data_IF_269022215212
#
_entry.id   IF_269022215212
#
_cell.length_a   1.000
_cell.length_b   1.000
_cell.length_c   1.000
_cell.angle_alpha   90.00
_cell.angle_beta   90.00
_cell.angle_gamma   90.00
#
_symmetry.space_group_name_H-M   'P 1'
#
loop_
_entity.id
_entity.type
_entity.pdbx_description
1 polymer ?
#
# COMPACT_ATOMS: atom_id res chain seq x y z
N UNK A 1 30.67 -10.48 -1.65
CA UNK A 1 31.17 -9.35 -1.05
C UNK A 1 31.28 -8.42 -1.09
N UNK A 2 32.31 -8.38 -2.49
CA UNK A 2 33.20 -7.09 -2.99
C UNK A 2 31.76 -6.15 -3.51
N UNK A 3 30.42 -6.43 -4.16
CA UNK A 3 29.72 -5.64 -4.91
C UNK A 3 28.97 -4.54 -3.55
N UNK A 4 28.88 -5.39 -2.57
CA UNK A 4 27.82 -4.95 -1.54
C UNK A 4 28.46 -4.09 -0.96
N UNK A 5 30.10 -4.20 -0.58
CA UNK A 5 30.76 -3.20 -0.03
C UNK A 5 31.50 -1.85 -0.93
N UNK A 6 31.28 -2.08 -1.86
CA UNK A 6 31.61 -0.88 -3.14
C UNK A 6 30.35 -0.22 -2.89
N UNK A 7 29.02 -0.72 -2.64
CA UNK A 7 27.78 -0.35 -2.69
C UNK A 7 27.74 1.04 -1.84
N UNK A 8 27.81 0.30 -0.87
CA UNK A 8 28.18 1.09 0.52
C UNK A 8 29.20 1.78 0.81
N UNK A 9 30.37 1.94 0.17
CA UNK A 9 31.32 3.05 0.04
C UNK A 9 30.72 4.20 -0.87
N UNK A 10 29.97 4.02 -2.10
CA UNK A 10 29.55 4.96 -2.45
C UNK A 10 28.34 5.68 -1.96
N UNK A 11 27.67 4.72 -1.61
CA UNK A 11 26.39 5.48 -0.72
C UNK A 11 27.03 6.35 0.52
N UNK A 12 28.07 6.27 1.05
CA UNK A 12 28.10 6.97 1.97
C UNK A 12 28.96 8.15 1.77
N UNK A 13 29.92 8.56 -0.21
CA UNK A 13 30.27 9.08 -0.52
C UNK A 13 29.10 10.61 -0.72
N UNK A 14 27.97 9.80 -1.60
CA UNK A 14 27.34 10.50 -2.07
C UNK A 14 25.72 9.57 -2.11
N UNK A 15 24.71 9.37 -1.68
CA UNK A 15 23.64 9.43 -1.51
C UNK A 15 22.87 9.19 -2.86
N UNK A 16 22.18 10.25 -3.18
CA UNK A 16 21.58 10.81 -4.08
C UNK A 16 22.15 10.11 -5.90
N UNK A 17 23.48 10.36 -6.01
CA UNK A 17 23.87 9.57 -7.05
C UNK A 17 23.96 7.88 -6.90
N UNK A 18 24.20 7.69 -6.24
CA UNK A 18 24.05 5.98 -6.16
C UNK A 18 22.48 5.46 -5.75
N UNK A 19 21.53 6.35 -5.58
CA UNK A 19 20.18 5.80 -5.58
C UNK A 19 20.22 5.91 -7.47
N UNK A 20 20.30 7.10 -8.03
CA UNK A 20 20.14 7.45 -9.06
C UNK A 20 20.82 6.31 -10.32
N UNK A 21 21.90 5.54 -9.75
CA UNK A 21 23.01 4.75 -10.52
C UNK A 21 21.82 3.54 -10.28
N UNK A 22 21.35 2.99 -9.02
CA UNK A 22 20.28 1.85 -8.92
C UNK A 22 19.19 1.47 -9.68
N UNK A 23 18.73 3.02 -10.36
CA UNK A 23 18.03 3.43 -11.63
C UNK A 23 18.10 3.00 -12.77
N UNK A 24 19.35 3.78 -12.78
CA UNK A 24 19.70 3.38 -14.07
C UNK A 24 19.72 2.22 -14.89
N UNK A 25 19.48 2.13 -16.41
CA UNK A 25 19.71 0.99 -17.32
C UNK A 25 20.92 0.91 -17.29
N UNK A 26 21.15 -0.42 -17.55
CA UNK A 26 22.56 -1.05 -18.00
C UNK A 26 22.43 -1.28 -19.77
N UNK A 27 23.41 -0.64 -20.31
CA UNK A 27 23.21 -1.03 -21.88
C UNK A 27 24.19 -2.63 -21.90
N UNK A 28 24.71 -3.04 -20.78
CA UNK A 28 25.60 -4.07 -21.26
C UNK A 28 24.75 -5.38 -20.69
N UNK A 29 23.45 -5.02 -19.53
CA UNK A 29 22.62 -6.46 -19.21
C UNK A 29 21.02 -5.82 -19.85
N UNK A 30 21.44 -5.78 -20.75
CA UNK A 30 19.83 -5.68 -22.24
C UNK A 30 19.13 -4.45 -21.24
N UNK A 31 19.43 -3.55 -21.03
CA UNK A 31 18.81 -2.34 -20.69
C UNK A 31 18.03 -2.22 -19.43
N UNK A 32 18.13 -3.42 -18.58
CA UNK A 32 17.74 -3.65 -17.23
C UNK A 32 17.86 -2.78 -16.18
N UNK A 33 17.46 -2.78 -15.26
CA UNK A 33 17.70 -1.35 -14.43
C UNK A 33 18.75 -2.68 -13.12
N UNK A 34 19.24 -1.62 -12.34
CA UNK A 34 20.64 -2.72 -11.62
C UNK A 34 19.97 -3.10 -10.30
N UNK A 35 18.48 -2.38 -9.93
CA UNK A 35 17.68 -2.62 -8.64
C UNK A 35 17.38 -4.24 -9.64
N UNK A 36 16.60 -4.60 -10.40
CA UNK A 36 15.97 -5.39 -11.21
C UNK A 36 17.04 -6.73 -11.09
N UNK A 37 18.36 -6.55 -11.92
CA UNK A 37 19.57 -7.28 -11.75
C UNK A 37 19.40 -7.73 -10.27
N UNK A 38 19.85 -7.41 -9.60
CA UNK A 38 19.79 -7.53 -7.81
C UNK A 38 18.94 -8.17 -7.30
N UNK A 39 17.39 -7.91 -7.55
CA UNK A 39 16.56 -8.87 -7.33
C UNK A 39 16.17 -10.35 -7.69
N UNK A 40 17.02 -11.13 -9.20
CA UNK A 40 17.15 -12.05 -10.44
C UNK A 40 18.15 -12.46 -9.40
N UNK A 41 19.05 -11.83 -9.16
CA UNK A 41 20.42 -12.61 -8.66
C UNK A 41 20.23 -12.93 -7.12
N UNK A 42 18.91 -12.46 -6.55
CA UNK A 42 19.11 -13.18 -5.05
C UNK A 42 19.69 -12.89 -4.38
N UNK A 43 20.63 -11.91 -3.99
CA UNK A 43 22.13 -11.90 -3.40
C UNK A 43 22.00 -11.40 -1.87
N UNK A 44 21.52 -12.36 -1.20
CA UNK A 44 21.55 -12.02 0.74
C UNK A 44 22.71 -10.38 0.59
N UNK A 45 23.97 -10.55 0.48
CA UNK A 45 24.63 -9.80 0.66
C UNK A 45 24.30 -8.54 0.22
N UNK A 46 23.90 -8.34 -1.21
CA UNK A 46 23.37 -7.08 -1.77
C UNK A 46 22.40 -6.21 -0.53
N UNK A 47 21.17 -7.24 -0.81
CA UNK A 47 20.07 -6.94 -0.21
C UNK A 47 20.17 -6.62 1.30
N UNK A 48 21.45 -7.15 1.81
CA UNK A 48 21.39 -6.83 3.36
C UNK A 48 22.31 -5.46 3.49
N UNK A 49 22.71 -5.00 2.40
CA UNK A 49 23.63 -3.54 2.56
C UNK A 49 23.12 -2.46 3.32
N UNK A 50 23.69 -1.70 3.67
CA UNK A 50 23.29 -0.60 4.19
C UNK A 50 22.31 0.62 3.09
N UNK A 51 22.88 0.69 2.10
CA UNK A 51 22.64 1.05 0.78
C UNK A 51 21.42 0.76 0.53
N UNK A 52 21.22 -0.65 0.33
CA UNK A 52 19.45 -1.37 0.08
C UNK A 52 18.58 -0.86 0.80
N UNK A 53 19.18 -1.23 2.19
CA UNK A 53 17.83 -1.51 3.68
C UNK A 53 17.57 0.23 3.63
N UNK A 54 18.49 0.89 3.25
CA UNK A 54 17.83 2.35 3.55
C UNK A 54 17.10 2.98 2.35
N UNK A 55 17.49 2.21 0.91
CA UNK A 55 16.61 2.42 -0.33
C UNK A 55 15.00 2.14 -0.35
N UNK A 56 15.53 0.62 0.19
CA UNK A 56 13.30 0.00 0.39
C UNK A 56 13.06 0.82 1.84
N UNK A 57 13.28 1.36 2.56
CA UNK A 57 12.72 1.84 3.61
C UNK A 57 12.67 3.31 3.52
N UNK A 58 13.22 3.71 2.58
CA UNK A 58 12.60 4.94 1.90
C UNK A 58 11.50 5.01 0.70
N UNK A 59 11.66 3.56 0.08
CA UNK A 59 10.55 3.64 -0.67
C UNK A 59 9.23 2.85 0.19
N UNK A 60 9.42 2.46 0.82
CA UNK A 60 8.23 2.24 1.51
C UNK A 60 7.76 2.79 2.25
N UNK A 61 8.06 3.75 2.89
CA UNK A 61 7.76 5.02 3.80
C UNK A 61 7.18 6.28 3.03
N UNK A 62 7.84 6.27 1.62
CA UNK A 62 7.77 7.83 0.79
C UNK A 62 8.92 8.38 1.65
N UNK A 63 9.06 8.87 0.24
CA UNK A 63 10.12 10.40 0.68
C UNK A 63 10.02 11.14 1.81
N UNK A 64 8.67 11.52 1.72
CA UNK A 64 8.37 12.90 2.51
C UNK A 64 8.08 12.19 3.98
N UNK A 65 8.03 10.73 4.72
CA UNK A 65 7.54 10.47 5.79
C UNK A 65 8.82 9.88 6.35
N UNK A 66 9.77 9.68 5.78
CA UNK A 66 11.17 8.57 6.40
C UNK A 66 11.47 9.20 7.24
N UNK A 67 11.59 10.35 8.07
CA UNK A 67 12.37 10.70 9.00
C UNK A 67 11.17 11.21 10.20
N UNK A 68 10.36 10.49 10.09
CA UNK A 68 9.00 11.01 11.18
C UNK A 68 8.82 9.17 11.90
N UNK A 69 9.10 9.40 13.21
CA UNK A 69 9.31 8.31 13.86
C UNK A 69 7.92 7.99 14.55
N UNK A 70 7.18 8.92 14.84
CA UNK A 70 5.47 8.99 15.11
C UNK A 70 4.78 8.63 14.12
N UNK A 71 5.29 8.46 12.80
CA UNK A 71 4.29 8.44 11.78
C UNK A 71 3.08 7.75 11.75
N UNK A 72 3.80 6.15 12.38
CA UNK A 72 2.69 4.95 12.12
C UNK A 72 1.47 5.20 12.97
N UNK A 73 1.44 5.77 14.08
CA UNK A 73 0.96 6.47 15.49
C UNK A 73 -0.45 6.81 14.28
N UNK A 74 0.11 7.94 13.75
CA UNK A 74 -0.57 9.21 13.17
C UNK A 74 -1.39 8.34 11.62
N UNK A 75 -0.41 7.50 11.16
CA UNK A 75 -1.25 6.68 9.83
C UNK A 75 -2.30 5.81 10.97
N UNK A 76 -2.43 4.58 12.29
CA UNK A 76 -3.49 4.47 12.44
C UNK A 76 -4.80 5.02 12.87
N UNK A 77 -4.20 6.66 13.58
CA UNK A 77 -5.32 7.50 13.70
C UNK A 77 -6.10 7.74 12.52
N UNK A 78 -5.82 7.63 11.61
CA UNK A 78 -5.90 8.22 10.43
C UNK A 78 -7.16 6.91 9.60
N UNK A 79 -6.40 5.74 10.02
CA UNK A 79 -7.33 4.74 9.48
C UNK A 79 -8.71 3.99 10.54
N UNK A 80 -8.39 4.35 11.09
CA UNK A 80 -9.49 3.93 12.34
C UNK A 80 -10.73 4.90 12.43
N UNK A 81 -10.40 5.98 12.68
CA UNK A 81 -11.20 7.15 12.36
C UNK A 81 -11.71 7.27 11.63
N UNK A 82 -11.68 6.72 10.29
CA UNK A 82 -12.12 6.70 8.85
C UNK A 82 -12.80 8.08 8.69
N UNK A 83 -11.37 9.12 9.04
CA UNK A 83 -12.23 10.86 8.62
C UNK A 83 -11.15 11.45 8.32
N UNK A 84 -11.31 11.65 6.69
CA UNK A 84 -10.56 11.67 5.90
C UNK A 84 -10.50 13.55 6.19
N UNK A 85 -11.38 13.99 6.60
CA UNK A 85 -11.70 14.85 7.55
C UNK A 85 -10.02 15.64 8.65
N UNK A 86 -9.71 14.28 9.28
CA UNK A 86 -8.38 14.20 10.12
C UNK A 86 -7.08 15.01 8.74
N UNK A 87 -6.78 14.68 7.93
CA UNK A 87 -6.10 14.86 7.28
C UNK A 87 -5.97 16.41 6.40
N UNK A 88 -7.31 16.93 6.39
CA UNK A 88 -7.60 18.83 6.44
C UNK A 88 -7.26 19.58 7.50
N UNK A 89 -6.81 18.64 8.88
CA UNK A 89 -6.75 19.63 10.26
C UNK A 89 -4.92 19.77 9.76
N UNK A 90 -4.65 21.11 10.27
CA UNK A 90 -4.11 21.90 9.63
C UNK A 90 -1.96 21.61 10.45
N UNK A 91 -2.69 20.58 11.99
CA UNK A 91 -1.38 20.19 12.83
C UNK A 91 -0.91 18.76 12.03
N UNK A 92 -1.72 17.85 11.55
CA UNK A 92 -1.57 16.72 10.90
C UNK A 92 -0.79 16.60 9.82
N UNK A 93 -1.41 18.13 9.02
CA UNK A 93 -1.50 18.60 7.41
C UNK A 93 0.45 18.98 7.00
N UNK A 94 0.59 19.84 8.39
CA UNK A 94 1.60 20.72 8.43
C UNK A 94 2.88 19.94 9.05
N UNK A 95 2.84 18.98 9.85
CA UNK A 95 3.32 17.87 10.29
C UNK A 95 3.78 16.79 9.26
N UNK A 96 3.05 16.29 8.36
CA UNK A 96 2.96 15.12 7.29
C UNK A 96 3.98 15.95 6.00
N UNK A 97 3.69 17.06 5.74
CA UNK A 97 4.30 17.55 4.40
C UNK A 97 5.03 18.73 4.54
N UNK A 98 5.89 19.16 5.92
CA UNK A 98 7.22 20.30 6.51
C UNK A 98 7.65 20.24 4.99
N UNK A 99 7.95 19.95 4.30
CA UNK A 99 9.05 19.69 2.68
C UNK A 99 9.07 20.63 1.62
N UNK A 100 7.22 20.98 1.50
CA UNK A 100 6.65 21.80 0.11
C UNK A 100 6.52 22.93 0.58
N UNK A 101 8.11 23.60 0.59
CA UNK A 101 7.97 25.98 0.61
C UNK A 101 6.97 25.83 -0.93
N UNK A 102 5.98 25.45 -1.25
CA UNK A 102 5.39 26.11 -2.49
C UNK A 102 5.22 27.56 -2.16
N UNK A 103 6.22 28.51 -2.81
CA UNK A 103 6.08 29.89 -2.74
C UNK A 103 4.08 30.07 -2.78
N UNK A 104 3.91 30.47 -1.71
CA UNK A 104 2.56 30.94 -1.95
C UNK A 104 2.08 32.73 -2.27
N UNK A 105 2.77 33.32 -2.88
CA UNK A 105 2.72 34.43 -3.81
C UNK A 105 1.80 34.16 -5.27
N UNK A 106 0.71 33.85 -5.09
CA UNK A 106 -0.27 34.00 -6.12
C UNK A 106 -1.32 32.78 -6.53
N UNK A 107 -1.78 31.98 -5.53
CA UNK A 107 -2.80 31.03 -6.04
C UNK A 107 -4.06 31.49 -5.75
N UNK A 108 -5.00 31.35 -6.94
CA UNK A 108 -6.38 31.46 -6.79
C UNK A 108 -6.89 30.36 -5.92
N UNK A 109 -8.43 30.44 -5.37
CA UNK A 109 -9.07 29.30 -3.78
C UNK A 109 -9.25 27.80 -4.90
N UNK A 110 -9.22 27.79 -6.15
CA UNK A 110 -9.50 26.75 -6.73
C UNK A 110 -8.31 26.03 -7.05
N UNK A 111 -7.21 26.22 -7.43
CA UNK A 111 -5.98 26.01 -7.40
C UNK A 111 -5.77 25.03 -5.85
N UNK A 112 -5.96 25.90 -5.03
CA UNK A 112 -5.96 25.36 -3.25
C UNK A 112 -6.83 24.18 -2.83
N UNK A 113 -7.65 23.62 -3.63
CA UNK A 113 -8.79 22.68 -4.14
C UNK A 113 -8.05 21.62 -4.34
N UNK A 114 -7.65 22.02 -5.56
CA UNK A 114 -7.05 20.77 -6.78
C UNK A 114 -5.82 19.87 -6.40
N UNK A 115 -4.81 20.89 -5.21
CA UNK A 115 -3.63 20.51 -4.73
C UNK A 115 -4.39 19.56 -3.59
N UNK A 116 -5.25 19.51 -2.89
CA UNK A 116 -5.66 18.96 -1.59
C UNK A 116 -5.97 17.54 -1.68
N UNK A 117 -7.04 17.25 -3.74
CA UNK A 117 -7.53 16.42 -3.95
C UNK A 117 -5.67 15.48 -4.29
N UNK A 118 -5.23 15.78 -4.83
CA UNK A 118 -3.81 15.44 -5.66
C UNK A 118 -2.70 15.27 -3.93
N UNK A 119 -2.91 15.62 -3.01
CA UNK A 119 -2.26 15.34 -1.69
C UNK A 119 -3.13 14.02 -1.23
N UNK A 120 -4.58 14.10 -1.18
CA UNK A 120 -4.90 12.87 -0.91
C UNK A 120 -4.66 11.53 -1.89
N UNK A 121 -4.76 12.03 -2.96
CA UNK A 121 -4.73 11.00 -3.96
C UNK A 121 -2.77 10.47 -3.63
N UNK A 122 -1.80 11.57 -3.40
CA UNK A 122 -0.30 11.13 -3.16
C UNK A 122 -0.21 10.14 -1.61
N UNK A 123 -1.73 10.36 -0.94
CA UNK A 123 -1.19 10.42 0.59
C UNK A 123 -1.46 8.61 0.51
N UNK A 124 -2.61 8.05 0.01
CA UNK A 124 -3.47 7.11 -0.19
C UNK A 124 -2.62 6.48 -1.15
N UNK A 125 -2.29 6.72 -2.38
CA UNK A 125 -1.82 5.94 -3.56
C UNK A 125 -0.05 5.65 -3.26
N UNK A 126 0.27 6.61 -3.36
CA UNK A 126 1.53 7.28 -3.24
C UNK A 126 2.57 6.55 -1.85
N UNK A 127 1.94 5.87 -0.64
CA UNK A 127 2.19 5.39 0.36
C UNK A 127 2.43 4.28 0.45
N UNK A 128 3.19 3.47 0.48
CA UNK A 128 2.90 1.65 0.62
C UNK A 128 2.49 1.01 2.05
N UNK A 129 3.09 2.07 2.86
CA UNK A 129 2.76 1.65 4.22
C UNK A 129 0.90 1.93 4.39
N UNK A 130 0.63 2.54 4.07
CA UNK A 130 -1.18 3.05 4.38
C UNK A 130 -1.65 1.92 3.48
N UNK A 131 -0.97 1.55 2.18
CA UNK A 131 -2.05 0.82 1.58
C UNK A 131 -1.51 -0.65 2.03
N UNK A 132 -0.90 -0.89 3.26
CA UNK A 132 -0.49 -2.20 3.83
C UNK A 132 -1.24 -2.25 5.10
N UNK A 133 -1.67 -1.17 5.72
CA UNK A 133 -2.02 -1.00 7.30
C UNK A 133 -3.89 -1.25 6.87
N UNK A 134 -3.76 -0.19 5.57
CA UNK A 134 -5.21 -0.33 4.72
C UNK A 134 -6.06 -1.61 4.84
N UNK A 135 -4.85 -2.40 4.12
CA UNK A 135 -5.52 -4.08 3.20
C UNK A 135 -5.56 -5.01 4.65
N UNK A 136 -4.71 -4.04 5.50
CA UNK A 136 -4.26 -5.27 6.89
C UNK A 136 -5.84 -4.97 7.65
N UNK A 137 -6.31 -4.02 7.44
CA UNK A 137 -7.46 -3.22 8.29
C UNK A 137 -8.81 -3.84 7.71
N UNK A 138 -8.84 -3.95 6.34
CA UNK A 138 -10.07 -4.43 5.24
C UNK A 138 -10.00 -6.26 5.71
N UNK A 139 -8.72 -6.82 5.28
CA UNK A 139 -8.32 -8.23 5.88
C UNK A 139 -9.24 -8.81 7.16
N UNK A 140 -9.05 -7.93 8.06
CA UNK A 140 -9.18 -8.28 9.25
C UNK A 140 -10.93 -8.14 9.30
N UNK A 141 -11.57 -6.79 8.97
CA UNK A 141 -12.83 -6.53 8.73
C UNK A 141 -13.81 -7.72 7.98
N UNK A 142 -13.08 -8.72 6.68
CA UNK A 142 -13.36 -9.54 6.13
C UNK A 142 -13.35 -10.83 7.04
N UNK A 143 -12.26 -11.42 7.93
CA UNK A 143 -12.47 -12.42 8.72
C UNK A 143 -13.49 -11.98 9.69
N UNK A 144 -14.07 -10.97 10.52
CA UNK A 144 -14.37 -10.60 11.67
C UNK A 144 -16.04 -11.03 11.01
N UNK A 145 -16.56 -10.70 9.66
CA UNK A 145 -17.93 -10.67 8.66
C UNK A 145 -17.85 -12.14 8.76
N UNK A 146 -16.95 -12.88 8.03
CA UNK A 146 -16.51 -14.45 7.35
C UNK A 146 -16.80 -15.04 8.55
N UNK A 147 -16.36 -15.12 9.90
CA UNK A 147 -16.59 -15.56 11.42
C UNK A 147 -18.13 -15.43 11.67
N UNK A 148 -18.69 -14.23 11.88
CA UNK A 148 -19.75 -13.77 11.87
C UNK A 148 -20.99 -14.50 11.59
N UNK A 149 -20.58 -14.37 10.05
CA UNK A 149 -21.26 -15.28 9.04
C UNK A 149 -21.88 -16.77 9.37
N UNK A 150 -20.26 -17.73 9.54
CA UNK A 150 -20.15 -19.09 10.16
C UNK A 150 -21.14 -18.77 11.24
N UNK A 151 -20.89 -18.09 11.90
CA UNK A 151 -20.86 -19.01 13.67
C UNK A 151 -22.90 -18.13 13.73
N UNK A 152 -23.37 -17.31 13.15
CA UNK A 152 -24.46 -16.64 13.64
C UNK A 152 -25.99 -16.62 12.20
N UNK A 153 -25.52 -16.46 11.12
CA UNK A 153 -26.09 -15.99 10.00
C UNK A 153 -25.95 -17.42 8.91
N UNK A 154 -24.96 -18.01 8.93
CA UNK A 154 -25.01 -19.45 8.12
C UNK A 154 -26.54 -20.18 8.47
N UNK A 155 -27.42 -19.67 7.60
CA UNK A 155 -28.61 -21.08 8.02
C UNK A 155 -28.49 -21.87 7.52
N UNK A 156 -28.45 -23.15 8.28
CA UNK A 156 -27.90 -24.32 8.04
C UNK A 156 -29.09 -24.84 6.92
N UNK A 157 -28.97 -24.71 5.60
CA UNK A 157 -30.09 -25.05 4.57
C UNK A 157 -30.36 -26.41 4.45
N UNK A 158 -29.87 -27.51 5.31
CA UNK A 158 -30.16 -28.47 5.61
C UNK A 158 -30.45 -29.38 6.75
N UNK A 159 -30.50 -28.18 7.96
CA UNK A 159 -31.02 -29.23 8.88
C UNK A 159 -32.52 -28.92 9.56
N UNK A 160 -33.40 -27.64 8.57
CA UNK A 160 -34.67 -27.77 8.43
C UNK A 160 -35.21 -28.61 7.05
N UNK A 161 -34.78 -29.82 7.18
CA UNK A 161 -35.21 -30.65 5.63
C UNK A 161 -36.75 -31.50 5.79
N UNK A 162 -37.32 -30.66 6.64
CA UNK A 162 -38.82 -31.22 7.02
C UNK A 162 -40.14 -30.17 6.92
N UNK A 163 -39.54 -28.66 6.59
CA UNK A 163 -41.07 -27.59 6.58
C UNK A 163 -40.53 -26.93 5.30
N UNK A 164 -39.99 -27.08 4.19
CA UNK A 164 -39.61 -25.98 3.16
C UNK A 164 -40.43 -25.97 2.22
N UNK A 165 -42.19 -26.31 2.17
CA UNK A 165 -42.98 -26.01 1.00
C UNK A 165 -43.44 -24.38 1.11
N UNK A 166 -43.31 -23.68 2.21
CA UNK A 166 -43.36 -21.95 2.00
C UNK A 166 -42.18 -21.05 2.33
N UNK A 167 -41.22 -21.85 2.58
CA UNK A 167 -39.64 -21.00 3.17
C UNK A 167 -38.72 -20.69 1.96
N UNK A 168 -38.91 -20.85 0.74
CA UNK A 168 -38.45 -20.56 -0.25
C UNK A 168 -38.57 -19.24 -0.57
N UNK A 169 -38.81 -18.33 -0.33
CA UNK A 169 -38.89 -16.95 -0.07
C UNK A 169 -38.02 -15.63 1.09
N UNK A 170 -37.45 -16.56 2.02
CA UNK A 170 -37.02 -15.89 3.12
C UNK A 170 -35.72 -15.14 2.09
N UNK A 171 -34.93 -13.99 2.31
CA UNK A 171 -34.49 -12.95 1.64
C UNK A 171 -32.97 -13.68 2.25
N UNK A 172 -32.73 -13.91 1.44
CA UNK A 172 -30.66 -13.96 2.05
C UNK A 172 -29.96 -12.90 2.69
N UNK A 173 -29.73 -13.34 3.65
CA UNK A 173 -28.82 -12.43 5.05
C UNK A 173 -28.01 -11.34 4.08
N UNK A 174 -28.16 -9.69 4.40
CA UNK A 174 -27.40 -9.02 3.98
C UNK A 174 -25.35 -9.63 3.90
N UNK A 175 -25.58 -9.70 5.52
CA UNK A 175 -24.20 -10.48 5.53
C UNK A 175 -23.60 -11.21 4.56
N UNK A 176 -24.12 -12.30 4.13
CA UNK A 176 -23.68 -13.48 3.14
C UNK A 176 -23.15 -12.56 1.82
N UNK A 177 -24.50 -11.91 1.48
CA UNK A 177 -24.20 -11.16 0.16
C UNK A 177 -23.16 -10.46 0.37
N UNK A 178 -23.01 -9.34 1.28
CA UNK A 178 -21.52 -8.46 1.86
C UNK A 178 -20.74 -9.97 1.60
N UNK A 179 -20.48 -10.68 2.08
CA UNK A 179 -19.59 -11.06 1.95
C UNK A 179 -18.77 -12.09 0.69
N UNK A 180 -19.68 -12.19 -0.37
CA UNK A 180 -20.03 -12.90 -1.43
C UNK A 180 -19.36 -11.72 -2.30
N UNK A 181 -19.60 -10.74 -1.97
CA UNK A 181 -19.16 -9.37 -2.74
C UNK A 181 -17.27 -9.38 -2.12
N UNK A 182 -17.07 -9.01 -1.32
CA UNK A 182 -15.81 -9.63 -0.42
C UNK A 182 -14.92 -10.43 -1.32
N UNK A 183 -15.54 -11.78 -1.30
CA UNK A 183 -14.64 -12.61 -2.03
C UNK A 183 -14.64 -12.68 -3.73
N UNK A 184 -15.62 -11.95 -4.36
CA UNK A 184 -15.49 -11.53 -5.84
C UNK A 184 -14.44 -10.36 -5.33
N UNK A 185 -14.61 -9.61 -4.70
CA UNK A 185 -13.05 -8.70 -4.63
C UNK A 185 -12.27 -8.81 -4.57
N UNK A 186 -11.84 -9.66 -4.20
CA UNK A 186 -10.08 -10.72 -3.63
C UNK A 186 -10.14 -11.15 -4.69
N UNK A 187 -10.90 -12.06 -6.01
CA UNK A 187 -10.51 -13.16 -6.39
C UNK A 187 -10.12 -11.90 -8.01
N UNK A 188 -11.03 -10.94 -7.84
CA UNK A 188 -11.01 -10.05 -9.02
C UNK A 188 -9.37 -9.56 -8.80
N UNK A 189 -8.65 -9.15 -7.57
CA UNK A 189 -7.48 -9.06 -7.01
C UNK A 189 -6.32 -9.76 -7.44
N UNK A 190 -6.56 -11.14 -7.22
CA UNK A 190 -5.25 -11.86 -7.67
C UNK A 190 -5.44 -12.10 -8.80
N UNK A 191 -6.22 -12.10 -9.37
CA UNK A 191 -6.76 -12.67 -11.28
C UNK A 191 -5.56 -10.87 -11.51
N UNK A 192 -5.97 -9.73 -11.19
CA UNK A 192 -4.68 -8.65 -11.23
C UNK A 192 -3.72 -8.99 -11.36
N UNK A 193 -3.20 -9.41 -10.14
CA UNK A 193 -2.08 -9.62 -9.67
C UNK A 193 -0.98 -11.34 -10.71
N UNK A 194 -1.91 -11.95 -11.03
CA UNK A 194 -1.57 -12.62 -11.96
C UNK A 194 -1.17 -12.36 -13.63
N UNK A 195 -1.79 -10.83 -13.98
CA UNK A 195 -1.49 -10.12 -15.16
C UNK A 195 -0.41 -9.28 -14.71
N UNK A 196 -0.34 -9.21 -13.79
CA UNK A 196 0.68 -8.08 -14.32
C UNK A 196 2.36 -8.77 -13.93
N UNK A 197 2.07 -9.93 -13.21
CA UNK A 197 3.69 -10.52 -12.98
C UNK A 197 3.92 -11.20 -14.76
N UNK A 198 2.71 -11.55 -15.03
CA UNK A 198 2.65 -12.16 -16.71
C UNK A 198 3.51 -11.51 -17.38
N UNK A 199 2.75 -9.93 -17.35
CA UNK A 199 3.02 -9.30 -18.12
C UNK A 199 4.42 -8.54 -18.05
N UNK A 200 5.25 -8.37 -16.79
CA UNK A 200 6.66 -8.46 -16.52
C UNK A 200 7.45 -8.98 -16.63
N UNK A 201 7.04 -10.14 -17.27
CA UNK A 201 8.32 -11.31 -17.50
C UNK A 201 8.52 -11.74 -18.83
N UNK A 202 7.71 -10.54 -19.98
CA UNK A 202 7.88 -10.61 -21.43
C UNK A 202 8.16 -9.22 -21.94
#
# INVERSE_FOLDING_TARGET
MYAADILDLCYDDNKENTIKFLHEKSILYHDQQSLVLIDDLCSKTLVSSDCMQSYMNTKWYGTEFHQNKNFIWEILICLVCICPILLFIPIIHNRIFQRNKFDTNGYNFWSKITNKFELFNRFYHGNAVIRFHYNMASYTAFLILFSYTILFDYFPLNIYKEKRSNIYRLPIPLTEIILHIFLASIALEEIRQVFIINNEVF
#
